data_IF_773709248343
#
_entry.id   IF_773709248343
#
_cell.length_a   1.000
_cell.length_b   1.000
_cell.length_c   1.000
_cell.angle_alpha   90.00
_cell.angle_beta   90.00
_cell.angle_gamma   90.00
#
_symmetry.space_group_name_H-M   'P 1'
#
loop_
_entity.id
_entity.type
_entity.pdbx_description
1 polymer ?
#
# COMPACT_ATOMS: atom_id res chain seq x y z
N UNK A 1 -40.16 10.78 -0.27
CA UNK A 1 -39.12 11.20 0.26
C UNK A 1 -38.09 10.32 0.24
N UNK A 2 -37.25 10.33 -0.36
CA UNK A 2 -35.76 9.62 -1.18
C UNK A 2 -35.15 10.54 0.33
N UNK A 3 -34.59 9.38 1.73
CA UNK A 3 -33.71 10.12 2.21
C UNK A 3 -32.02 9.84 1.90
N UNK A 4 -31.65 11.31 1.19
CA UNK A 4 -30.49 11.94 1.35
C UNK A 4 -29.77 10.70 2.55
N UNK A 5 -28.78 10.13 1.90
CA UNK A 5 -28.32 9.78 3.35
C UNK A 5 -26.56 10.35 2.86
N UNK A 6 -26.61 11.26 4.24
CA UNK A 6 -25.07 12.07 3.86
C UNK A 6 -24.23 11.28 4.20
N UNK A 7 -23.16 11.46 2.80
CA UNK A 7 -21.64 10.47 3.05
C UNK A 7 -21.20 11.61 3.93
N UNK A 8 -21.16 11.01 5.22
CA UNK A 8 -20.18 11.11 6.09
C UNK A 8 -18.67 11.14 5.54
N UNK A 9 -17.83 12.37 5.44
CA UNK A 9 -16.65 11.95 4.50
C UNK A 9 -15.69 11.73 5.85
N UNK A 10 -15.95 10.04 5.99
CA UNK A 10 -15.23 9.74 7.20
C UNK A 10 -13.73 9.92 6.43
N UNK A 11 -13.04 10.72 7.93
CA UNK A 11 -11.40 11.17 7.91
C UNK A 11 -10.60 9.72 7.95
N UNK A 12 -9.89 9.36 6.57
CA UNK A 12 -9.02 8.66 6.79
C UNK A 12 -7.37 9.46 6.94
N UNK A 13 -6.98 8.38 8.15
CA UNK A 13 -5.36 9.19 8.39
C UNK A 13 -4.31 7.74 8.06
N UNK A 14 -3.51 8.81 7.80
CA UNK A 14 -2.22 7.44 7.14
C UNK A 14 -0.80 7.94 8.24
N UNK A 15 -0.43 6.82 8.67
CA UNK A 15 0.87 7.00 9.43
C UNK A 15 1.88 5.81 9.15
N UNK A 16 2.89 5.96 9.47
CA UNK A 16 4.12 4.83 9.73
C UNK A 16 3.73 3.89 10.41
N UNK A 17 3.30 2.39 10.62
CA UNK A 17 3.48 1.51 10.91
C UNK A 17 4.24 1.36 12.62
N UNK A 18 4.17 0.98 13.63
CA UNK A 18 4.65 0.72 14.80
C UNK A 18 4.62 -0.63 15.44
N UNK A 19 5.54 -0.94 16.61
CA UNK A 19 6.11 -2.63 16.90
C UNK A 19 4.16 -2.58 17.37
N UNK A 20 3.36 -1.62 18.00
CA UNK A 20 2.15 -2.16 18.37
C UNK A 20 1.15 -2.00 17.51
N UNK A 21 1.07 -2.25 16.31
CA UNK A 21 0.49 -2.69 15.31
C UNK A 21 0.44 -3.97 14.92
N UNK A 22 1.48 -4.93 15.41
CA UNK A 22 1.80 -6.15 14.84
C UNK A 22 1.02 -7.13 14.67
N UNK A 23 -0.23 -7.24 15.78
CA UNK A 23 -1.45 -7.97 15.80
C UNK A 23 -1.92 -7.68 14.70
N UNK A 24 -2.37 -6.48 14.26
CA UNK A 24 -3.37 -5.87 13.56
C UNK A 24 -3.05 -6.14 11.93
N UNK A 25 -1.59 -5.56 12.08
CA UNK A 25 -1.23 -5.95 10.77
C UNK A 25 -0.93 -7.44 10.14
N UNK A 26 -0.75 -8.55 11.57
CA UNK A 26 -1.01 -9.92 10.91
C UNK A 26 -2.28 -10.07 10.55
N UNK A 27 -3.09 -9.47 10.74
CA UNK A 27 -4.50 -10.80 10.53
C UNK A 27 -5.02 -9.71 9.02
N UNK A 28 -4.20 -8.48 8.27
CA UNK A 28 -4.81 -8.21 7.16
C UNK A 28 -3.90 -8.71 6.49
N UNK A 29 -2.13 -8.92 6.70
CA UNK A 29 -1.46 -9.49 6.13
C UNK A 29 -2.13 -11.00 5.70
N UNK A 30 -2.91 -11.85 6.84
CA UNK A 30 -3.23 -13.13 6.27
C UNK A 30 -4.37 -12.71 5.18
N UNK A 31 -5.09 -11.42 5.18
CA UNK A 31 -6.39 -11.30 4.67
C UNK A 31 -5.95 -11.39 3.15
N UNK A 32 -4.71 -10.41 2.87
CA UNK A 32 -3.94 -10.25 1.85
C UNK A 32 -3.54 -10.95 0.87
N UNK A 33 -2.76 -12.36 2.07
CA UNK A 33 -2.22 -13.28 1.40
C UNK A 33 -3.71 -14.29 0.72
N UNK A 34 -4.20 -14.35 1.55
CA UNK A 34 -5.53 -15.41 1.42
C UNK A 34 -6.26 -14.66 -0.16
N UNK A 35 -6.41 -13.48 -0.09
CA UNK A 35 -6.55 -12.68 -1.70
C UNK A 35 -6.08 -12.87 -3.16
N UNK A 36 -4.87 -13.13 -2.46
CA UNK A 36 -3.81 -13.66 -3.99
C UNK A 36 -3.59 -14.98 -3.41
N UNK A 37 -4.39 -16.02 -3.14
CA UNK A 37 -4.00 -17.10 -3.28
C UNK A 37 -2.61 -17.80 -2.81
N UNK A 38 -2.01 -17.19 -2.13
CA UNK A 38 -0.55 -17.39 -1.29
C UNK A 38 -0.73 -18.16 -0.37
N UNK A 39 0.55 -18.39 0.21
CA UNK A 39 1.07 -19.55 1.52
C UNK A 39 2.13 -18.69 1.42
N UNK A 40 2.68 -18.27 2.65
CA UNK A 40 4.11 -17.84 2.97
C UNK A 40 4.39 -18.50 4.19
N UNK A 41 5.33 -18.73 4.44
CA UNK A 41 5.85 -19.60 5.94
C UNK A 41 6.46 -18.15 7.30
N UNK A 42 6.27 -18.93 8.27
CA UNK A 42 6.03 -17.78 9.04
C UNK A 42 7.65 -17.28 9.14
N UNK A 43 8.28 -17.37 8.78
CA UNK A 43 9.50 -17.29 8.35
C UNK A 43 9.39 -15.88 7.40
N UNK A 44 9.10 -16.22 6.58
CA UNK A 44 8.81 -15.00 5.73
C UNK A 44 8.06 -13.59 6.20
N UNK A 45 7.28 -14.11 6.39
CA UNK A 45 6.39 -13.07 7.74
C UNK A 45 6.94 -12.43 8.45
N UNK A 46 7.46 -13.00 9.24
CA UNK A 46 8.67 -12.33 10.42
C UNK A 46 9.71 -11.89 10.00
N UNK A 47 10.24 -12.18 8.76
CA UNK A 47 11.38 -11.49 7.92
C UNK A 47 10.64 -9.82 7.37
N UNK A 48 9.43 -10.25 6.98
CA UNK A 48 8.86 -8.74 5.79
C UNK A 48 8.56 -8.08 7.58
N UNK A 49 8.23 -8.41 8.48
CA UNK A 49 7.80 -7.27 9.85
C UNK A 49 8.95 -7.10 10.67
N UNK A 50 10.30 -7.60 10.60
CA UNK A 50 11.89 -7.31 10.88
C UNK A 50 11.83 -5.84 10.28
N UNK A 51 11.97 -6.18 9.15
CA UNK A 51 12.64 -5.47 7.72
C UNK A 51 11.95 -4.30 8.03
N UNK A 52 10.61 -3.35 8.44
CA UNK A 52 9.91 -2.36 8.71
C UNK A 52 10.63 -1.48 9.27
N UNK A 53 11.04 -2.19 10.58
CA UNK A 53 12.07 -1.25 11.79
C UNK A 53 13.70 -1.57 11.48
N UNK A 54 13.85 -2.25 10.59
CA UNK A 54 15.39 -2.11 10.35
C UNK A 54 16.20 -0.94 9.16
N UNK A 55 16.69 -0.41 9.94
CA UNK A 55 17.51 1.34 9.76
C UNK A 55 18.32 0.95 8.31
N UNK A 56 18.72 -0.45 7.87
CA UNK A 56 19.72 -0.87 7.09
C UNK A 56 18.72 -1.04 5.94
N UNK A 57 17.44 -1.08 6.04
CA UNK A 57 16.50 -1.77 4.69
C UNK A 57 15.53 0.01 4.50
N UNK A 58 15.58 -0.35 2.93
CA UNK A 58 14.38 0.45 2.69
C UNK A 58 13.61 0.23 2.32
N UNK A 59 12.38 -1.00 3.28
CA UNK A 59 11.31 -1.40 3.06
C UNK A 59 10.52 -0.55 4.39
N UNK A 60 9.62 0.21 4.14
CA UNK A 60 8.45 0.95 4.35
C UNK A 60 7.03 -0.01 4.17
N UNK A 61 6.07 0.30 6.25
CA UNK A 61 4.90 -0.01 5.67
C UNK A 61 3.96 1.49 6.65
N UNK A 62 3.34 2.21 5.53
CA UNK A 62 2.20 2.81 6.21
C UNK A 62 0.90 2.08 6.25
N UNK A 63 0.05 2.68 7.90
CA UNK A 63 -0.74 1.91 7.93
C UNK A 63 -1.71 2.72 7.75
N UNK A 64 -3.35 3.05 7.65
CA UNK A 64 -4.72 3.30 6.98
C UNK A 64 -5.59 3.60 8.44
N UNK A 65 -5.74 4.35 9.28
CA UNK A 65 -7.06 4.25 10.14
C UNK A 65 -8.18 5.50 9.69
N UNK A 66 -9.25 4.75 10.49
CA UNK A 66 -10.58 5.44 10.68
C UNK A 66 -10.94 6.34 11.02
N UNK A 67 -11.81 6.64 10.99
CA UNK A 67 -12.23 8.14 12.26
C UNK A 67 -12.45 7.67 13.76
N UNK A 68 -12.33 6.25 13.65
CA UNK A 68 -12.60 5.72 15.50
C UNK A 68 -11.07 5.53 15.21
N UNK A 69 -9.86 5.53 14.56
CA UNK A 69 -8.49 5.06 15.47
C UNK A 69 -8.09 3.58 14.92
N UNK A 70 -9.79 3.07 13.81
CA UNK A 70 -9.04 1.51 13.78
C UNK A 70 -8.61 1.31 12.58
N UNK A 71 -7.41 0.81 12.24
CA UNK A 71 -6.41 0.22 11.67
C UNK A 71 -7.18 -0.57 10.12
N UNK A 72 -7.61 0.28 8.77
CA UNK A 72 -8.32 -0.51 7.56
C UNK A 72 -7.36 -0.66 6.59
N UNK A 73 -6.11 -0.54 6.53
CA UNK A 73 -5.33 -0.86 5.32
C UNK A 73 -3.79 -0.43 6.01
N UNK A 74 -3.31 -1.04 4.49
CA UNK A 74 -1.99 -0.61 4.95
C UNK A 74 -1.18 -0.50 3.19
N UNK A 75 -0.09 -0.08 3.22
CA UNK A 75 0.53 -0.12 1.85
C UNK A 75 2.25 -0.39 2.41
N UNK A 76 2.80 -1.45 1.89
CA UNK A 76 4.05 -1.83 2.08
C UNK A 76 5.25 -1.13 0.70
N UNK A 77 5.60 -0.53 0.84
CA UNK A 77 6.94 0.15 -0.32
C UNK A 77 8.39 0.29 0.30
N UNK A 78 9.03 0.11 -1.13
CA UNK A 78 10.50 -0.05 -1.18
C UNK A 78 10.72 1.19 -1.71
N UNK A 79 12.22 1.47 -1.59
CA UNK A 79 13.01 2.59 -2.27
C UNK A 79 14.38 2.28 -2.48
N UNK A 80 14.65 2.60 -3.89
CA UNK A 80 16.07 2.21 -4.56
C UNK A 80 16.58 3.24 -4.88
N UNK A 81 17.63 3.26 -5.55
CA UNK A 81 18.41 4.07 -6.78
C UNK A 81 18.28 3.53 -7.55
N UNK A 82 17.88 4.89 -8.85
CA UNK A 82 17.35 4.50 -10.34
C UNK A 82 18.92 5.07 -11.12
N UNK A 83 19.07 4.37 -12.30
CA UNK A 83 19.93 5.12 -12.88
C UNK A 83 19.73 6.53 -13.67
N UNK A 84 18.15 6.71 -13.76
CA UNK A 84 17.71 7.61 -14.48
C UNK A 84 17.31 8.95 -14.30
N UNK A 85 17.66 9.04 -12.56
CA UNK A 85 17.25 10.12 -11.91
C UNK A 85 18.48 10.36 -10.57
N UNK A 86 18.40 11.39 -9.79
CA UNK A 86 19.15 11.60 -8.97
C UNK A 86 18.48 10.82 -7.57
N UNK A 87 17.27 11.27 -7.63
CA UNK A 87 16.67 10.53 -6.26
C UNK A 87 16.08 9.31 -6.52
N UNK A 88 15.91 8.82 -5.46
CA UNK A 88 15.15 7.32 -5.44
C UNK A 88 14.05 7.30 -6.43
N UNK A 89 13.77 5.90 -6.35
CA UNK A 89 12.33 5.09 -7.10
C UNK A 89 11.92 4.72 -6.13
N UNK A 90 10.70 4.76 -5.54
CA UNK A 90 9.67 4.31 -4.59
C UNK A 90 8.85 2.99 -5.35
N UNK A 91 8.76 1.40 -4.74
CA UNK A 91 7.92 0.82 -5.41
C UNK A 91 6.78 0.04 -4.55
N UNK A 92 5.12 0.62 -4.65
CA UNK A 92 4.39 0.12 -4.17
C UNK A 92 4.26 -1.40 -4.00
N UNK A 93 5.01 -1.82 -3.09
CA UNK A 93 5.31 -3.74 -3.47
C UNK A 93 3.46 -4.38 -2.90
N UNK A 94 3.04 -3.93 -2.17
CA UNK A 94 1.55 -4.36 -1.46
C UNK A 94 0.63 -2.96 -0.68
N UNK A 95 -0.56 -3.16 -1.42
CA UNK A 95 -1.56 -2.51 -0.89
C UNK A 95 -3.01 -3.35 -0.65
N UNK A 96 -3.23 -2.99 0.43
CA UNK A 96 -4.46 -3.82 1.15
C UNK A 96 -5.37 -2.95 2.10
N UNK A 97 -6.72 -3.33 2.29
CA UNK A 97 -7.90 -2.46 2.02
C UNK A 97 -8.63 -3.14 2.73
N UNK A 98 -9.05 -3.36 3.95
CA UNK A 98 -9.81 -4.51 4.94
C UNK A 98 -11.74 -4.13 3.98
N UNK A 99 -12.02 -5.24 3.87
CA UNK A 99 -13.68 -5.22 3.23
C UNK A 99 -14.65 -4.71 3.25
N UNK A 100 -14.68 -3.96 4.85
CA UNK A 100 -15.66 -3.45 5.32
C UNK A 100 -15.13 -1.50 5.00
N UNK A 101 -13.99 -1.24 4.77
CA UNK A 101 -13.58 -0.07 4.32
C UNK A 101 -13.35 0.83 2.93
N UNK A 102 -13.47 -0.64 1.87
CA UNK A 102 -13.58 -0.16 0.35
C UNK A 102 -14.56 0.46 0.15
N UNK A 103 -14.20 1.08 -1.21
CA UNK A 103 -15.11 2.31 -1.18
C UNK A 103 -15.05 3.51 -0.22
N UNK A 104 -14.30 3.63 0.39
CA UNK A 104 -13.98 4.69 0.99
C UNK A 104 -13.05 5.67 1.35
N UNK A 105 -12.37 5.50 0.17
CA UNK A 105 -10.81 6.39 -0.18
C UNK A 105 -9.94 5.63 0.40
N UNK A 106 -9.34 4.53 0.93
CA UNK A 106 -8.50 4.36 2.39
C UNK A 106 -7.61 3.92 1.44
N UNK A 107 -7.96 3.24 -0.02
CA UNK A 107 -6.56 3.07 -1.23
C UNK A 107 -6.24 4.21 -1.24
N UNK A 108 -6.46 5.04 -1.85
CA UNK A 108 -6.29 6.67 -2.82
C UNK A 108 -5.73 7.57 -1.40
N UNK A 109 -6.32 7.49 -0.16
CA UNK A 109 -5.42 8.22 0.90
C UNK A 109 -4.15 7.49 1.38
N UNK A 110 -3.74 6.39 0.87
CA UNK A 110 -2.35 5.60 1.19
C UNK A 110 -1.62 5.70 -0.15
N UNK A 111 -2.30 5.96 -1.36
CA UNK A 111 -1.05 6.27 -2.21
C UNK A 111 -0.88 7.76 -2.80
N UNK A 112 -2.05 8.57 -1.82
CA UNK A 112 -1.75 9.90 -2.13
C UNK A 112 -0.42 10.36 -1.36
N UNK A 113 -0.92 9.66 -0.21
CA UNK A 113 0.46 10.25 0.76
C UNK A 113 1.71 9.72 0.59
N UNK A 114 2.20 8.47 -0.10
CA UNK A 114 3.11 8.27 -0.96
C UNK A 114 3.70 9.17 -1.88
N UNK A 115 2.77 9.83 -2.67
CA UNK A 115 2.94 10.52 -3.84
C UNK A 115 3.32 12.02 -2.61
N UNK A 116 2.84 12.19 -1.80
CA UNK A 116 3.78 13.08 -0.84
C UNK A 116 4.71 13.09 -0.16
N UNK A 117 5.25 11.64 0.17
CA UNK A 117 6.76 11.49 0.77
C UNK A 117 7.47 11.46 -0.48
N UNK A 118 7.21 11.24 -1.46
CA UNK A 118 7.76 10.97 -2.82
C UNK A 118 8.51 12.65 -3.17
N UNK A 119 7.66 13.34 -2.86
CA UNK A 119 7.44 15.16 -3.51
C UNK A 119 8.87 15.68 -1.98
N UNK A 120 8.45 15.42 -0.94
CA UNK A 120 9.24 15.73 0.38
C UNK A 120 10.54 15.07 0.10
N UNK A 121 11.09 13.80 -0.19
CA UNK A 121 12.33 12.85 -0.39
C UNK A 121 12.79 13.03 -1.46
N UNK A 122 12.43 13.80 -2.44
CA UNK A 122 12.97 14.11 -4.05
C UNK A 122 12.65 12.69 -4.66
N UNK A 123 11.89 12.04 -4.64
CA UNK A 123 11.68 10.40 -5.52
C UNK A 123 11.25 11.19 -6.71
N UNK A 124 11.97 10.39 -8.12
CA UNK A 124 11.65 10.85 -9.24
C UNK A 124 10.61 9.93 -10.45
N UNK A 125 10.15 8.77 -8.85
CA UNK A 125 8.88 7.87 -9.69
C UNK A 125 8.70 7.04 -8.74
N UNK A 126 7.39 6.57 -8.67
CA UNK A 126 6.61 6.05 -7.88
C UNK A 126 5.66 5.46 -8.63
N UNK A 127 5.72 3.78 -8.48
CA UNK A 127 5.45 2.96 -9.49
C UNK A 127 4.86 1.38 -8.64
N UNK A 128 3.81 1.11 -9.12
CA UNK A 128 3.16 -0.35 -8.62
C UNK A 128 2.75 -1.19 -10.10
N UNK A 129 3.10 -2.26 -9.99
CA UNK A 129 2.17 -3.67 -10.57
C UNK A 129 1.16 -3.49 -9.76
N UNK A 130 -0.24 -4.38 -10.80
CA UNK A 130 -1.90 -4.75 -10.77
C UNK A 130 -2.04 -6.20 -11.80
N UNK A 131 -2.51 -7.30 -10.93
CA UNK A 131 -3.08 -7.78 -12.26
C UNK A 131 -3.81 -6.72 -13.20
N UNK A 132 -4.06 -7.73 -14.20
CA UNK A 132 -4.74 -6.97 -15.76
C UNK A 132 -6.31 -6.98 -15.56
N UNK A 133 -6.64 -7.82 -14.86
CA UNK A 133 -7.54 -8.14 -14.82
C UNK A 133 -8.07 -7.43 -13.20
N UNK A 134 -7.37 -6.84 -12.66
CA UNK A 134 -7.68 -6.20 -11.04
C UNK A 134 -8.62 -5.41 -12.09
N UNK A 135 -9.81 -5.21 -11.90
CA UNK A 135 -10.73 -3.87 -12.77
C UNK A 135 -10.96 -2.81 -11.42
N UNK A 136 -11.36 -3.21 -10.49
CA UNK A 136 -11.74 -2.49 -9.48
C UNK A 136 -10.44 -1.38 -9.06
N UNK A 137 -9.71 -2.47 -8.90
CA UNK A 137 -7.98 -1.40 -8.17
C UNK A 137 -7.75 -0.63 -9.38
N UNK A 138 -7.77 -0.84 -10.28
CA UNK A 138 -6.84 -0.45 -11.66
C UNK A 138 -8.36 1.11 -12.21
N UNK A 139 -9.55 1.22 -11.45
CA UNK A 139 -10.45 2.20 -11.60
C UNK A 139 -10.01 3.23 -10.66
N UNK A 140 -9.30 2.95 -9.98
CA UNK A 140 -8.56 3.89 -8.71
C UNK A 140 -7.38 4.34 -9.59
N UNK A 141 -6.74 3.16 -9.93
CA UNK A 141 -5.39 4.17 -10.74
C UNK A 141 -4.85 4.73 -11.99
N UNK A 142 -6.04 4.67 -13.00
CA UNK A 142 -6.38 5.31 -13.69
C UNK A 142 -6.19 6.69 -13.45
N UNK A 143 -6.97 6.79 -12.14
CA UNK A 143 -7.31 8.25 -11.72
C UNK A 143 -5.85 9.14 -11.13
N UNK A 144 -4.59 8.29 -10.58
CA UNK A 144 -3.55 8.53 -9.48
C UNK A 144 -2.63 8.57 -10.50
N UNK A 145 -2.88 7.27 -11.23
CA UNK A 145 -1.37 7.50 -12.29
C UNK A 145 -1.43 7.41 -13.75
N UNK A 146 -0.23 6.81 -14.16
CA UNK A 146 -0.92 6.56 -15.93
C UNK A 146 -0.35 4.97 -16.00
N UNK A 147 -1.15 4.59 -17.05
CA UNK A 147 -0.38 3.18 -17.34
C UNK A 147 0.55 3.12 -18.19
N UNK A 148 1.80 2.23 -17.84
CA UNK A 148 2.94 1.63 -18.42
C UNK A 148 2.26 1.10 -19.77
N UNK A 149 3.49 1.27 -21.11
CA UNK A 149 3.34 0.16 -21.43
C UNK A 149 4.55 -1.05 -21.73
N UNK A 150 5.11 -0.44 -20.58
CA UNK A 150 5.99 -1.79 -20.30
C UNK A 150 5.24 -3.31 -19.67
N UNK A 151 6.09 -3.87 -20.23
CA UNK A 151 5.58 -5.15 -19.81
C UNK A 151 6.78 -5.62 -18.63
N UNK A 152 6.49 -6.47 -17.61
CA UNK A 152 7.17 -7.24 -16.73
C UNK A 152 7.85 -8.46 -17.36
N UNK A 153 9.14 -9.18 -16.94
CA UNK A 153 9.64 -10.26 -16.49
C UNK A 153 10.12 -10.86 -15.27
N UNK A 154 9.71 -11.72 -14.94
CA UNK A 154 10.09 -12.30 -13.32
C UNK A 154 10.85 -13.92 -14.29
N UNK A 155 12.22 -13.99 -13.41
CA UNK A 155 12.38 -15.37 -13.20
C UNK A 155 12.76 -15.78 -11.85
N UNK A 156 12.13 -17.11 -11.50
CA UNK A 156 12.01 -17.26 -10.35
C UNK A 156 13.56 -17.76 -9.84
N UNK A 157 13.97 -18.12 -8.92
CA UNK A 157 15.11 -18.24 -8.59
C UNK A 157 15.48 -19.29 -7.38
#
# INVERSE_FOLDING_TARGET
MKAFRQMTNKKVAVRLITPEDKSKWLEMWSDYLAFYKQSLGPDITNETWRRFFDDMCTMYCSIAEDDQGQTVGFAIHVTHPGSWGIGDVCYLEDLYVAPEARCMGVARTLIEKLIALGKENDWYRLYWHTDDGNHTARALYDKVGTLSDRVKYDVPL
#
